data_IF_051641179106
#
_entry.id   IF_051641179106
#
_cell.length_a   1.000
_cell.length_b   1.000
_cell.length_c   1.000
_cell.angle_alpha   90.00
_cell.angle_beta   90.00
_cell.angle_gamma   90.00
#
_symmetry.space_group_name_H-M   'P 1'
#
loop_
_entity.id
_entity.type
_entity.pdbx_description
1 polymer ?
#
# COMPACT_ATOMS: atom_id res chain seq x y z
N UNK A 1 -2.37 -0.50 11.93
CA UNK A 1 -2.99 0.03 10.20
C UNK A 1 -4.16 1.14 10.46
N UNK A 2 -5.09 0.72 11.09
CA UNK A 2 -5.80 2.07 11.36
C UNK A 2 -5.64 3.02 11.49
N UNK A 3 -4.94 3.30 12.82
CA UNK A 3 -4.43 4.09 13.78
C UNK A 3 -3.43 5.25 12.84
N UNK A 4 -2.47 4.60 12.04
CA UNK A 4 -1.59 5.46 10.69
C UNK A 4 -2.48 6.14 9.92
N UNK A 5 -4.08 5.46 9.48
CA UNK A 5 -4.39 6.37 8.27
C UNK A 5 -5.23 7.46 9.23
N UNK A 6 -5.77 6.72 10.53
CA UNK A 6 -6.48 7.90 11.25
C UNK A 6 -5.47 9.37 10.95
N UNK A 7 -4.39 9.20 11.86
CA UNK A 7 -3.66 10.10 12.08
C UNK A 7 -3.61 11.17 10.53
N UNK A 8 -2.64 10.48 9.48
CA UNK A 8 -2.78 10.89 8.22
C UNK A 8 -4.57 11.72 7.42
N UNK A 9 -5.67 11.12 8.09
CA UNK A 9 -6.66 11.63 7.68
C UNK A 9 -6.49 12.86 8.53
N UNK A 10 -6.81 13.01 9.82
CA UNK A 10 -6.45 14.17 10.92
C UNK A 10 -5.90 15.04 10.47
N UNK A 11 -4.48 14.89 10.23
CA UNK A 11 -3.72 16.19 9.31
C UNK A 11 -4.00 16.27 8.47
N UNK A 12 -4.64 15.65 7.14
CA UNK A 12 -4.94 16.06 5.85
C UNK A 12 -6.07 16.73 6.34
N UNK A 13 -7.24 16.32 7.25
CA UNK A 13 -8.29 17.94 7.52
C UNK A 13 -8.12 19.01 7.83
N UNK A 14 -7.30 18.96 9.08
CA UNK A 14 -6.36 19.77 9.40
C UNK A 14 -5.58 21.27 8.35
N UNK A 15 -5.28 20.17 7.50
CA UNK A 15 -4.64 21.15 6.32
C UNK A 15 -5.60 21.66 5.34
N UNK A 16 -6.81 21.30 5.45
CA UNK A 16 -7.60 22.14 5.00
C UNK A 16 -8.58 23.17 5.64
N UNK A 17 -8.29 23.17 6.86
CA UNK A 17 -8.95 24.31 7.82
C UNK A 17 -7.99 25.45 8.09
N UNK A 18 -6.53 25.42 8.14
CA UNK A 18 -5.47 25.87 8.30
C UNK A 18 -3.89 25.69 7.83
N UNK A 19 -2.86 26.22 7.43
CA UNK A 19 -1.93 26.09 7.42
C UNK A 19 -1.17 24.90 8.65
N UNK A 20 -0.51 23.92 7.99
CA UNK A 20 -0.10 23.00 9.08
C UNK A 20 1.61 23.70 9.68
N UNK A 21 1.18 23.25 11.47
CA UNK A 21 2.73 23.87 11.43
C UNK A 21 4.13 22.75 11.27
N UNK A 22 4.82 23.32 10.80
CA UNK A 22 6.56 22.49 11.06
C UNK A 22 6.68 21.38 11.69
N UNK A 23 6.07 20.88 13.10
CA UNK A 23 5.92 20.07 13.53
C UNK A 23 4.82 19.33 13.56
N UNK A 24 4.06 19.66 12.90
CA UNK A 24 2.79 19.25 12.37
C UNK A 24 2.96 18.14 10.92
N UNK A 25 3.75 18.93 10.07
CA UNK A 25 4.43 18.32 9.27
C UNK A 25 5.32 17.39 8.95
N UNK A 26 6.06 17.48 9.93
CA UNK A 26 6.95 16.61 10.31
C UNK A 26 6.45 15.20 10.92
N UNK A 27 5.31 15.30 11.56
CA UNK A 27 4.29 13.99 12.49
C UNK A 27 3.82 13.28 11.22
N UNK A 28 3.32 14.34 10.11
CA UNK A 28 2.23 13.97 9.31
C UNK A 28 3.00 13.14 7.96
N UNK A 29 4.29 13.25 8.01
CA UNK A 29 5.33 12.64 7.30
C UNK A 29 5.93 11.96 7.60
N UNK A 30 6.34 11.47 8.87
CA UNK A 30 6.61 10.26 9.73
C UNK A 30 5.35 8.94 9.49
N UNK A 31 4.10 9.55 9.68
CA UNK A 31 2.79 8.49 9.53
C UNK A 31 2.77 8.18 7.87
N UNK A 32 2.97 8.90 7.25
CA UNK A 32 2.92 8.65 5.70
C UNK A 32 4.06 7.70 5.27
N UNK A 33 5.26 7.66 5.84
CA UNK A 33 6.00 7.12 5.16
C UNK A 33 5.77 5.77 5.59
N UNK A 34 4.91 5.85 6.90
CA UNK A 34 4.67 4.16 7.51
C UNK A 34 3.54 3.49 7.11
N UNK A 35 2.86 4.87 6.69
CA UNK A 35 1.22 3.59 5.81
C UNK A 35 2.10 3.32 4.44
N UNK A 36 3.24 4.00 3.81
CA UNK A 36 3.48 3.60 2.55
C UNK A 36 4.05 2.32 2.32
N UNK A 37 5.17 2.25 3.59
CA UNK A 37 6.24 1.01 3.49
C UNK A 37 5.32 -0.66 3.98
N UNK A 38 4.19 -0.25 4.49
CA UNK A 38 3.14 -1.18 5.02
C UNK A 38 2.29 -1.47 3.35
N UNK A 39 2.37 -0.37 3.22
CA UNK A 39 1.33 -0.64 1.84
C UNK A 39 2.47 -1.48 0.59
N UNK A 40 3.96 -1.20 0.71
CA UNK A 40 4.55 -1.69 -0.27
C UNK A 40 4.56 -3.41 0.18
N UNK A 41 4.89 -3.44 1.10
CA UNK A 41 4.90 -4.88 1.90
C UNK A 41 3.37 -5.79 1.47
N UNK A 42 1.96 -5.19 2.01
CA UNK A 42 1.07 -5.84 0.98
C UNK A 42 1.03 -5.97 -0.13
N UNK A 43 1.42 -4.81 -1.41
CA UNK A 43 1.52 -5.36 -2.52
C UNK A 43 2.57 -6.32 -2.94
N UNK A 44 3.83 -6.50 -2.62
CA UNK A 44 4.55 -7.26 -2.93
C UNK A 44 4.10 -8.91 -2.37
N UNK A 45 3.48 -8.92 -1.16
CA UNK A 45 2.61 -9.88 -0.93
C UNK A 45 1.42 -10.32 -2.04
N UNK A 46 0.81 -9.68 -2.69
CA UNK A 46 0.06 -9.63 -3.71
C UNK A 46 0.40 -10.41 -4.91
N UNK A 47 1.58 -9.63 -5.39
CA UNK A 47 2.24 -10.59 -6.24
C UNK A 47 3.13 -11.38 -6.29
N UNK A 48 3.30 -12.13 -5.07
CA UNK A 48 4.40 -13.15 -4.64
C UNK A 48 3.28 -14.10 -4.85
N UNK A 49 1.77 -13.92 -4.50
CA UNK A 49 0.26 -14.84 -4.35
C UNK A 49 0.49 -14.96 -6.35
N UNK A 50 0.52 -13.81 -7.31
CA UNK A 50 -0.12 -14.37 -8.37
C UNK A 50 0.80 -15.62 -8.82
N UNK A 51 -0.12 -16.20 -9.63
CA UNK A 51 0.33 -17.84 -10.40
C UNK A 51 0.39 -17.24 -11.66
N UNK A 52 1.56 -17.76 -12.41
CA UNK A 52 1.55 -17.73 -13.67
C UNK A 52 1.49 -19.55 -14.30
N UNK A 53 0.03 -19.46 -14.90
CA UNK A 53 -0.27 -20.47 -15.29
C UNK A 53 -0.12 -20.67 -16.86
N UNK A 54 0.48 -21.73 -17.62
CA UNK A 54 0.16 -21.72 -18.60
C UNK A 54 -1.23 -22.41 -19.27
N UNK A 55 -1.34 -22.25 -20.51
CA UNK A 55 -2.85 -23.12 -20.93
C UNK A 55 -2.41 -23.42 -22.17
N UNK A 56 -3.25 -24.82 -23.06
CA UNK A 56 -3.05 -24.97 -24.60
C UNK A 56 -4.20 -24.45 -25.04
N UNK A 57 -4.92 -24.43 -26.56
CA UNK A 57 -6.05 -24.02 -27.04
C UNK A 57 -7.02 -24.23 -26.36
N UNK A 58 -7.15 -24.96 -25.97
CA UNK A 58 -8.52 -25.62 -25.47
C UNK A 58 -8.53 -24.94 -23.76
N UNK A 59 -7.82 -24.31 -23.48
CA UNK A 59 -7.92 -24.03 -22.32
C UNK A 59 -7.42 -24.41 -20.89
N UNK A 60 -7.08 -26.06 -21.16
CA UNK A 60 -6.43 -26.68 -19.76
C UNK A 60 -5.01 -25.87 -19.47
N UNK A 61 -4.86 -26.10 -18.01
CA UNK A 61 -3.75 -25.83 -17.70
C UNK A 61 -2.85 -26.68 -18.03
N UNK A 62 -1.63 -26.30 -18.40
CA UNK A 62 0.14 -27.26 -18.72
C UNK A 62 1.03 -27.20 -17.36
N UNK A 63 1.23 -28.39 -17.07
CA UNK A 63 2.65 -28.04 -16.30
C UNK A 63 3.44 -27.43 -17.27
N UNK A 64 5.03 -26.86 -17.01
CA UNK A 64 6.34 -27.06 -17.40
C UNK A 64 6.51 -28.41 -17.19
N UNK A 65 7.17 -28.67 -18.35
CA UNK A 65 7.93 -29.99 -18.87
C UNK A 65 9.54 -29.45 -18.12
N UNK A 66 9.81 -30.51 -16.74
CA UNK A 66 10.86 -29.98 -16.10
C UNK A 66 12.35 -29.92 -16.41
#
# INVERSE_FOLDING_TARGET
>A
MEDIIKKVNEFSKLARERELTEEEKKEREKYRKMYIEKFKESVRGHLDSIKVVRVDDDGNIIEPEA
#
